data_IF_989430360854
#
_entry.id   IF_989430360854
#
_cell.length_a   1.000
_cell.length_b   1.000
_cell.length_c   1.000
_cell.angle_alpha   90.00
_cell.angle_beta   90.00
_cell.angle_gamma   90.00
#
_symmetry.space_group_name_H-M   'P 1'
#
loop_
_entity.id
_entity.type
_entity.pdbx_description
1 polymer ?
#
# COMPACT_ATOMS: atom_id res chain seq x y z
N UNK A 1 20.77 2.00 5.08
CA UNK A 1 20.34 2.08 6.75
C UNK A 1 19.31 0.72 6.58
N UNK A 2 19.85 -0.31 7.61
CA UNK A 2 18.31 -1.22 7.86
C UNK A 2 18.40 -0.96 9.68
N UNK A 3 16.67 -1.11 9.66
CA UNK A 3 16.77 -1.45 11.09
C UNK A 3 15.65 -2.47 11.02
N UNK A 4 16.07 -3.17 11.94
CA UNK A 4 15.35 -4.92 12.73
C UNK A 4 14.59 -4.81 13.57
N UNK A 5 13.27 -4.98 13.45
CA UNK A 5 11.96 -4.72 14.45
C UNK A 5 11.19 -5.78 14.31
N UNK A 6 9.82 -5.96 15.63
CA UNK A 6 9.26 -7.04 15.51
C UNK A 6 7.92 -5.92 15.83
N UNK A 7 6.67 -6.29 15.24
CA UNK A 7 4.96 -5.98 15.42
C UNK A 7 4.43 -7.19 15.72
N UNK A 8 3.68 -7.22 16.46
CA UNK A 8 2.83 -8.27 17.37
C UNK A 8 3.67 -9.81 17.11
N UNK A 9 5.20 -9.74 17.27
CA UNK A 9 5.96 -11.08 17.46
C UNK A 9 6.18 -11.42 15.99
N UNK A 10 5.97 -10.76 14.90
CA UNK A 10 6.66 -11.22 13.36
C UNK A 10 7.45 -9.88 13.12
N UNK A 11 8.56 -10.71 12.27
CA UNK A 11 9.66 -10.16 12.10
C UNK A 11 9.96 -9.09 11.08
N UNK A 12 9.99 -7.53 11.18
CA UNK A 12 9.96 -6.64 10.24
C UNK A 12 11.63 -6.21 9.96
N UNK A 13 11.23 -5.78 8.91
CA UNK A 13 12.85 -5.07 8.38
C UNK A 13 12.51 -3.67 8.17
N UNK A 14 13.05 -2.74 8.04
CA UNK A 14 12.29 -1.54 7.46
C UNK A 14 13.88 -0.83 6.92
N UNK A 15 14.27 -0.59 5.82
CA UNK A 15 15.60 -0.26 5.36
C UNK A 15 15.44 1.42 4.73
N UNK A 16 16.30 2.64 4.98
CA UNK A 16 16.31 4.15 4.65
C UNK A 16 17.11 4.17 3.63
N UNK A 17 17.11 4.26 2.32
CA UNK A 17 18.59 4.34 1.61
C UNK A 17 18.43 5.89 0.78
N UNK A 18 19.66 5.94 0.44
CA UNK A 18 19.63 7.28 -0.49
C UNK A 18 21.22 7.21 -1.54
N UNK A 19 20.22 7.40 -3.15
CA UNK A 19 20.94 7.11 -4.31
C UNK A 19 22.51 8.23 -3.78
N UNK A 20 23.59 7.71 -4.72
CA UNK A 20 25.35 8.27 -4.58
C UNK A 20 25.07 8.96 -5.51
N UNK A 21 24.85 10.16 -5.99
CA UNK A 21 25.18 10.94 -6.56
C UNK A 21 27.00 11.64 -6.67
N UNK A 22 26.92 12.23 -8.38
CA UNK A 22 28.25 12.30 -8.03
C UNK A 22 28.72 14.07 -7.21
N UNK A 23 29.43 14.08 -6.55
CA UNK A 23 29.55 15.39 -5.36
C UNK A 23 28.31 15.36 -4.24
N UNK A 24 27.92 14.02 -4.00
CA UNK A 24 26.92 14.32 -2.68
C UNK A 24 27.38 13.33 -1.80
N UNK A 25 28.08 14.01 -0.40
CA UNK A 25 28.27 13.38 0.75
C UNK A 25 27.23 12.52 1.52
N UNK A 26 26.96 10.97 1.69
CA UNK A 26 25.85 10.35 2.55
C UNK A 26 26.90 10.56 3.80
N UNK A 27 25.68 10.61 4.59
CA UNK A 27 25.97 10.24 6.06
C UNK A 27 24.94 9.59 6.85
N UNK A 28 25.28 8.74 7.83
CA UNK A 28 24.08 7.99 8.12
C UNK A 28 24.22 7.86 9.78
N UNK A 29 23.24 7.52 10.76
CA UNK A 29 23.44 7.06 12.37
C UNK A 29 22.27 6.51 13.05
N UNK A 30 22.77 5.66 13.66
CA UNK A 30 21.73 5.21 14.26
C UNK A 30 21.36 6.00 15.89
N UNK A 31 20.16 6.31 16.44
CA UNK A 31 20.10 7.35 17.06
C UNK A 31 18.55 6.54 18.06
N UNK A 32 18.29 7.00 19.28
CA UNK A 32 17.66 6.69 20.34
C UNK A 32 16.51 7.80 20.23
N UNK A 33 15.08 7.01 19.48
CA UNK A 33 13.96 7.96 19.34
C UNK A 33 13.14 8.45 20.14
N UNK A 34 13.33 7.59 21.65
CA UNK A 34 12.35 7.87 23.13
C UNK A 34 14.13 9.29 23.81
N UNK A 35 14.87 9.90 22.96
CA UNK A 35 15.17 11.03 24.14
C UNK A 35 14.64 12.39 23.82
N UNK A 36 14.23 12.78 24.80
CA UNK A 36 13.44 14.30 25.21
C UNK A 36 13.93 15.38 24.03
N UNK A 37 15.49 14.96 23.90
CA UNK A 37 15.61 16.54 23.33
C UNK A 37 15.99 16.45 21.55
N UNK A 38 16.83 15.14 21.24
CA UNK A 38 17.03 14.31 19.84
C UNK A 38 18.32 15.71 19.56
N UNK A 39 19.24 15.89 20.38
CA UNK A 39 20.24 16.79 19.93
C UNK A 39 21.69 15.65 19.73
N UNK A 40 21.09 14.60 20.12
CA UNK A 40 22.60 13.92 19.27
C UNK A 40 22.17 14.16 17.46
N UNK A 41 21.10 14.16 16.53
CA UNK A 41 21.41 14.29 15.28
C UNK A 41 21.03 15.52 15.23
N UNK A 42 21.04 16.74 15.56
CA UNK A 42 20.79 17.98 15.91
C UNK A 42 21.76 19.04 15.80
N UNK A 43 23.29 18.30 16.82
CA UNK A 43 24.07 19.07 17.13
C UNK A 43 25.18 18.76 16.15
N UNK A 44 25.05 17.38 15.29
CA UNK A 44 25.79 17.04 14.43
C UNK A 44 25.63 17.15 13.77
N UNK A 45 24.43 17.51 12.91
CA UNK A 45 24.20 18.29 11.52
C UNK A 45 24.26 20.09 11.68
N UNK A 46 23.98 20.45 12.99
CA UNK A 46 24.65 21.77 13.05
C UNK A 46 26.21 22.07 13.28
N UNK A 47 26.59 21.02 13.58
CA UNK A 47 28.20 21.50 13.25
C UNK A 47 29.01 21.32 12.43
N UNK A 48 28.68 20.14 11.48
CA UNK A 48 29.07 19.39 10.37
C UNK A 48 28.27 19.74 9.48
N UNK A 49 26.82 19.77 9.19
CA UNK A 49 26.20 19.26 8.17
C UNK A 49 26.16 17.71 7.93
N UNK A 50 26.66 16.99 8.26
CA UNK A 50 26.50 15.47 8.26
C UNK A 50 26.41 15.06 9.76
N UNK A 51 25.92 13.35 9.33
CA UNK A 51 25.78 12.22 10.78
C UNK A 51 26.72 11.89 11.31
N UNK A 52 27.32 11.28 12.64
CA UNK A 52 28.51 10.77 13.04
C UNK A 52 29.05 9.81 12.21
N UNK A 53 27.86 8.75 11.28
CA UNK A 53 28.22 7.42 10.87
C UNK A 53 28.13 6.15 11.42
N UNK A 54 27.58 6.15 12.54
CA UNK A 54 27.64 5.57 13.75
C UNK A 54 26.20 4.42 13.54
N UNK A 55 27.00 3.09 13.87
CA UNK A 55 25.93 2.58 13.67
C UNK A 55 25.47 1.66 15.78
N UNK A 56 24.92 2.35 16.47
CA UNK A 56 24.31 2.35 17.92
C UNK A 56 23.64 1.08 17.83
N UNK A 57 23.92 0.47 18.83
CA UNK A 57 22.55 -0.72 19.53
C UNK A 57 22.36 -0.06 21.05
N UNK A 58 20.84 0.46 20.46
CA UNK A 58 20.02 0.28 21.83
C UNK A 58 19.03 -0.29 21.73
N UNK A 59 17.99 -0.23 22.87
CA UNK A 59 16.88 -1.24 23.48
C UNK A 59 16.01 -0.80 21.84
N UNK A 60 15.96 0.43 22.08
CA UNK A 60 15.26 1.45 20.81
C UNK A 60 15.54 1.92 19.91
N UNK A 61 15.27 1.76 18.63
CA UNK A 61 16.28 2.18 17.18
C UNK A 61 15.78 2.93 16.66
N UNK A 62 16.04 4.32 16.30
CA UNK A 62 15.95 4.71 14.72
C UNK A 62 16.91 5.27 14.15
N UNK A 63 17.08 5.41 12.76
CA UNK A 63 17.40 5.29 11.68
C UNK A 63 17.46 6.71 10.85
N UNK A 64 18.84 7.07 10.80
CA UNK A 64 18.15 8.39 9.67
C UNK A 64 19.55 8.03 8.70
N UNK A 65 19.43 8.71 7.32
CA UNK A 65 19.94 9.25 6.18
C UNK A 65 20.32 10.44 6.01
N UNK A 66 20.79 11.00 5.59
CA UNK A 66 21.66 12.45 4.88
C UNK A 66 22.60 12.17 3.79
N UNK A 67 22.07 13.81 2.98
CA UNK A 67 22.60 13.93 1.84
C UNK A 67 22.82 15.08 1.76
N UNK A 68 24.42 15.39 1.33
CA UNK A 68 24.93 16.93 1.48
C UNK A 68 25.35 17.17 -0.04
N UNK A 69 25.43 18.38 -0.21
CA UNK A 69 25.65 18.51 -1.67
C UNK A 69 26.03 20.51 -1.71
N UNK A 70 26.31 20.59 -2.26
CA UNK A 70 26.53 22.36 -2.62
C UNK A 70 25.93 22.10 -3.97
N UNK A 71 25.32 23.10 -3.73
CA UNK A 71 24.09 23.55 -5.13
C UNK A 71 24.48 24.73 -5.72
N UNK A 72 24.99 25.34 -6.71
CA UNK A 72 25.75 26.38 -7.55
C UNK A 72 24.30 27.45 -7.28
N UNK A 73 24.63 28.68 -7.61
CA UNK A 73 23.87 30.03 -7.86
C UNK A 73 23.03 29.35 -9.71
N UNK A 74 21.70 29.78 -9.22
CA UNK A 74 20.85 28.90 -10.63
C UNK A 74 20.81 27.68 -11.14
N UNK A 75 21.40 26.84 -10.01
CA UNK A 75 21.41 25.36 -10.83
C UNK A 75 20.31 24.68 -9.70
N UNK A 76 20.31 23.33 -10.05
CA UNK A 76 19.32 22.37 -9.23
C UNK A 76 19.67 21.42 -8.93
N UNK A 77 20.03 20.89 -7.79
CA UNK A 77 20.12 19.09 -7.78
C UNK A 77 19.03 18.54 -7.13
N UNK A 78 19.42 16.87 -7.62
CA UNK A 78 17.86 16.36 -7.09
C UNK A 78 18.89 15.21 -6.19
N UNK A 79 17.85 14.69 -5.01
CA UNK A 79 18.72 13.35 -4.50
C UNK A 79 17.42 12.04 -4.08
N UNK A 80 17.90 11.67 -4.81
CA UNK A 80 16.30 10.63 -4.57
C UNK A 80 16.67 9.55 -2.81
N UNK A 81 15.83 9.16 -2.26
CA UNK A 81 15.90 8.60 -0.84
C UNK A 81 14.59 7.50 -1.03
N UNK A 82 14.40 6.25 -0.39
CA UNK A 82 13.27 5.33 -0.74
C UNK A 82 13.50 5.14 0.77
N UNK A 83 12.61 4.55 1.11
CA UNK A 83 12.09 3.86 2.42
C UNK A 83 11.27 2.67 2.13
N UNK A 84 11.49 1.57 2.60
CA UNK A 84 10.79 0.51 2.41
C UNK A 84 10.92 -0.04 3.52
N UNK A 85 9.89 -1.49 3.98
CA UNK A 85 9.88 -2.48 4.89
C UNK A 85 9.62 -3.67 4.32
N UNK A 86 10.06 -4.61 4.76
CA UNK A 86 10.18 -6.34 4.35
C UNK A 86 9.66 -6.83 6.12
N UNK A 87 8.20 -7.38 5.77
CA UNK A 87 7.55 -7.89 6.58
C UNK A 87 6.24 -8.93 5.48
N UNK A 88 7.30 -10.22 5.32
CA UNK A 88 7.06 -11.15 4.28
C UNK A 88 5.88 -11.99 4.94
N UNK A 89 5.57 -12.61 5.57
CA UNK A 89 4.13 -13.05 6.36
C UNK A 89 3.77 -12.74 7.42
N UNK A 90 2.06 -12.61 6.86
CA UNK A 90 1.10 -12.44 8.70
C UNK A 90 0.21 -13.68 8.78
N UNK A 91 -0.51 -13.36 9.89
CA UNK A 91 -1.12 -13.72 10.64
C UNK A 91 -2.42 -13.78 10.98
N UNK A 92 -3.27 -14.52 10.58
CA UNK A 92 -5.00 -14.13 10.53
C UNK A 92 -5.59 -15.45 11.28
N UNK A 93 -6.85 -14.76 11.89
CA UNK A 93 -7.33 -16.16 13.18
C UNK A 93 -6.82 -16.29 14.52
N UNK A 94 -6.36 -15.61 14.89
CA UNK A 94 -5.77 -15.89 16.34
C UNK A 94 -4.08 -16.64 16.01
N UNK A 95 -3.31 -16.22 14.89
CA UNK A 95 -2.22 -17.28 14.68
C UNK A 95 -2.55 -18.37 13.79
N UNK A 96 -3.75 -18.88 13.86
CA UNK A 96 -4.00 -20.32 12.89
C UNK A 96 -3.93 -19.92 11.53
N UNK A 97 -3.61 -19.14 11.07
CA UNK A 97 -3.45 -18.95 9.49
C UNK A 97 -1.56 -18.42 8.99
N UNK A 98 -1.57 -18.56 8.42
CA UNK A 98 -0.10 -17.65 7.87
C UNK A 98 -0.35 -17.19 6.88
N UNK A 99 -0.26 -16.08 5.83
CA UNK A 99 -0.26 -16.02 4.48
C UNK A 99 1.12 -15.16 4.29
N UNK A 100 1.82 -15.45 3.35
CA UNK A 100 2.84 -14.89 2.40
C UNK A 100 2.07 -14.23 1.21
N UNK A 101 2.53 -12.76 2.00
CA UNK A 101 2.69 -11.08 1.69
C UNK A 101 2.84 -11.42 -0.16
N UNK A 102 2.14 -10.75 -1.34
CA UNK A 102 2.41 -10.96 -2.98
C UNK A 102 3.55 -10.95 -3.43
N UNK A 103 4.48 -10.10 -2.65
CA UNK A 103 5.27 -9.01 -3.01
C UNK A 103 6.69 -10.21 -2.74
N UNK A 104 6.41 -10.83 -1.73
CA UNK A 104 7.47 -12.02 -2.03
C UNK A 104 7.81 -13.07 -3.20
N UNK A 105 7.27 -12.77 -3.89
CA UNK A 105 6.75 -13.35 -5.24
C UNK A 105 8.25 -12.56 -5.88
N UNK A 106 8.10 -11.46 -5.64
CA UNK A 106 9.57 -10.65 -6.44
C UNK A 106 11.02 -10.75 -6.05
N UNK A 107 10.70 -10.80 -4.84
CA UNK A 107 11.92 -10.55 -3.72
C UNK A 107 12.71 -11.44 -3.02
N UNK A 108 11.50 -12.71 -2.81
CA UNK A 108 11.98 -13.66 -1.93
C UNK A 108 11.80 -13.28 -0.79
N UNK A 109 12.31 -14.64 0.45
CA UNK A 109 11.82 -14.44 1.61
C UNK A 109 12.83 -15.06 2.31
N UNK A 110 14.28 -14.31 2.02
CA UNK A 110 15.37 -15.13 2.43
C UNK A 110 15.76 -13.60 2.54
N UNK A 111 17.53 -13.70 3.49
CA UNK A 111 18.46 -12.51 3.80
C UNK A 111 18.46 -12.34 2.40
N UNK A 112 18.71 -10.58 2.03
CA UNK A 112 18.90 -10.16 1.07
C UNK A 112 17.51 -9.38 0.28
N UNK A 113 16.61 -9.80 1.03
CA UNK A 113 14.98 -9.08 0.16
C UNK A 113 14.98 -7.69 0.38
N UNK A 114 15.28 -7.25 1.18
CA UNK A 114 15.30 -5.86 1.37
C UNK A 114 16.13 -4.99 1.33
N UNK A 115 16.95 -5.48 0.72
CA UNK A 115 18.21 -4.83 -0.34
C UNK A 115 17.79 -4.78 -2.13
N UNK A 116 17.14 -6.40 -2.50
CA UNK A 116 15.84 -6.39 -3.21
C UNK A 116 14.76 -5.55 -3.69
N UNK A 117 14.58 -4.69 -2.50
CA UNK A 117 13.32 -3.66 -2.74
C UNK A 117 13.78 -2.13 -2.90
N UNK A 118 15.03 -1.95 -1.50
CA UNK A 118 15.90 -0.82 -1.95
C UNK A 118 16.29 -0.59 -3.15
N UNK A 119 16.87 -1.99 -4.03
CA UNK A 119 17.76 -1.50 -5.51
C UNK A 119 16.15 -1.19 -5.99
N UNK A 120 15.31 -2.07 -6.52
CA UNK A 120 13.82 -1.71 -6.98
C UNK A 120 13.00 -0.80 -6.72
N UNK A 121 13.32 0.18 -5.69
CA UNK A 121 12.58 1.13 -5.83
C UNK A 121 13.45 2.47 -5.91
N UNK A 122 15.27 2.57 -5.70
CA UNK A 122 15.72 3.40 -6.65
C UNK A 122 16.20 3.56 -8.00
N UNK A 123 16.08 2.39 -8.76
CA UNK A 123 16.23 1.84 -9.80
C UNK A 123 14.90 2.66 -10.85
N UNK A 124 13.63 1.74 -10.30
CA UNK A 124 12.57 1.85 -10.87
C UNK A 124 11.37 3.08 -10.77
N UNK A 125 12.13 3.82 -9.77
CA UNK A 125 11.18 5.13 -8.70
C UNK A 125 10.83 5.64 -10.06
N UNK A 126 11.85 6.72 -10.52
CA UNK A 126 11.47 7.48 -11.84
C UNK A 126 10.43 6.25 -12.89
N UNK A 127 10.70 5.58 -13.28
CA UNK A 127 9.23 5.05 -14.59
C UNK A 127 8.87 4.58 -13.82
N UNK A 128 8.19 4.35 -12.10
CA UNK A 128 6.82 4.33 -11.39
C UNK A 128 6.30 5.40 -11.65
N UNK A 129 6.72 6.72 -11.44
CA UNK A 129 6.45 8.16 -11.78
C UNK A 129 5.71 8.69 -13.13
N UNK A 130 6.49 8.00 -14.12
CA UNK A 130 6.57 8.23 -15.14
C UNK A 130 5.12 8.07 -15.78
N UNK A 131 4.49 6.69 -15.20
CA UNK A 131 3.23 5.41 -15.70
C UNK A 131 2.33 5.97 -15.03
N UNK A 132 2.34 6.61 -13.63
CA UNK A 132 1.49 7.33 -12.58
C UNK A 132 0.83 8.43 -13.57
N UNK A 133 1.80 9.26 -13.46
CA UNK A 133 1.63 10.51 -14.48
C UNK A 133 0.59 9.94 -15.72
N UNK A 134 0.94 8.93 -16.97
CA UNK A 134 0.48 8.92 -17.65
C UNK A 134 -0.68 7.92 -17.35
N UNK A 135 -1.26 7.39 -16.12
CA UNK A 135 -2.23 6.38 -16.16
C UNK A 135 -3.41 7.52 -15.55
N UNK A 136 -2.67 8.82 -15.15
CA UNK A 136 -3.76 9.99 -14.66
C UNK A 136 -3.69 11.17 -15.73
N UNK A 137 -3.28 11.44 -16.94
CA UNK A 137 -3.48 12.03 -17.73
C UNK A 137 -4.24 12.63 -18.35
N UNK A 138 -5.11 11.19 -19.33
CA UNK A 138 -6.27 11.34 -20.12
C UNK A 138 -7.42 12.02 -18.74
N UNK A 139 -7.74 11.90 -17.86
CA UNK A 139 -8.46 12.25 -16.60
C UNK A 139 -8.09 13.92 -16.74
N UNK A 140 -6.88 13.87 -16.04
CA UNK A 140 -6.13 15.75 -16.27
C UNK A 140 -6.75 16.53 -16.80
N UNK A 141 -5.89 16.31 -18.27
CA UNK A 141 -6.43 16.56 -19.36
C UNK A 141 -7.68 17.43 -19.70
N UNK A 142 -8.48 16.42 -19.50
CA UNK A 142 -9.92 17.11 -20.18
C UNK A 142 -10.74 17.75 -18.75
N UNK A 143 -10.60 18.73 -20.14
CA UNK A 143 -11.51 20.15 -19.78
C UNK A 143 -13.16 19.91 -19.44
N UNK A 144 -13.46 19.12 -19.52
CA UNK A 144 -14.91 19.01 -19.40
C UNK A 144 -14.86 18.44 -18.19
N UNK A 145 -14.27 17.92 -17.47
CA UNK A 145 -14.11 17.66 -16.08
C UNK A 145 -13.60 18.67 -14.94
N UNK A 146 -14.25 19.22 -13.90
CA UNK A 146 -13.75 20.26 -12.75
C UNK A 146 -12.81 19.88 -12.35
N UNK A 147 -12.24 20.95 -11.64
CA UNK A 147 -10.74 20.12 -11.31
C UNK A 147 -11.18 19.56 -9.61
N UNK A 148 -12.03 19.84 -8.88
CA UNK A 148 -12.66 19.44 -7.74
C UNK A 148 -13.23 17.85 -7.62
N UNK A 149 -13.81 17.30 -9.09
CA UNK A 149 -13.92 15.64 -9.38
C UNK A 149 -12.71 15.28 -9.83
N UNK A 150 -11.33 15.67 -10.67
CA UNK A 150 -10.53 15.02 -10.92
C UNK A 150 -9.68 14.57 -9.27
N UNK A 151 -9.77 15.56 -8.32
CA UNK A 151 -8.65 15.49 -6.96
C UNK A 151 -9.66 14.16 -6.66
N UNK A 152 -11.39 14.49 -6.21
CA UNK A 152 -11.61 13.67 -5.80
C UNK A 152 -11.70 11.93 -6.15
N UNK A 153 -11.54 11.73 -7.40
CA UNK A 153 -11.39 10.73 -8.25
C UNK A 153 -10.18 9.67 -8.22
N UNK A 154 -9.35 10.32 -8.03
CA UNK A 154 -7.68 9.77 -7.63
C UNK A 154 -7.68 9.71 -6.12
N UNK A 155 -7.97 10.41 -5.42
CA UNK A 155 -7.54 10.95 -3.85
C UNK A 155 -8.42 9.52 -2.92
N UNK A 156 -9.65 9.17 -3.30
CA UNK A 156 -10.81 8.27 -2.85
C UNK A 156 -10.09 6.80 -2.96
N UNK A 157 -9.12 6.51 -4.61
CA UNK A 157 -8.54 5.48 -4.39
C UNK A 157 -7.53 4.82 -3.38
N UNK A 158 -7.00 6.11 -2.25
CA UNK A 158 -6.25 5.92 -1.26
C UNK A 158 -6.91 4.71 -0.53
N UNK A 159 -8.14 4.27 0.00
CA UNK A 159 -8.87 3.39 0.70
C UNK A 159 -8.78 2.21 -0.01
N UNK A 160 -8.01 1.77 -1.28
CA UNK A 160 -7.49 0.14 -1.71
C UNK A 160 -6.30 0.07 -1.40
N UNK A 161 -5.57 0.62 -0.53
CA UNK A 161 -4.42 0.78 0.22
C UNK A 161 -4.39 0.46 1.84
N UNK A 162 -5.26 1.83 2.01
CA UNK A 162 -5.86 2.44 3.19
C UNK A 162 -6.71 1.37 4.38
N UNK A 163 -7.33 0.66 3.01
CA UNK A 163 -8.43 -0.12 3.80
C UNK A 163 -8.05 -1.19 4.69
N UNK A 164 -7.30 -1.80 5.42
CA UNK A 164 -5.89 -2.53 5.62
C UNK A 164 -6.10 -3.98 4.22
N UNK A 165 -5.65 -3.41 3.18
CA UNK A 165 -5.91 -4.50 2.48
C UNK A 165 -4.51 -5.36 2.34
N UNK A 166 -5.12 -6.64 1.76
CA UNK A 166 -3.87 -7.56 2.09
C UNK A 166 -3.90 -8.04 0.68
N UNK A 167 -2.77 -8.60 0.29
CA UNK A 167 -2.69 -9.40 -1.25
C UNK A 167 -1.59 -10.95 -0.71
N UNK A 168 -1.94 -11.36 -1.02
CA UNK A 168 -1.11 -12.55 -0.56
C UNK A 168 -0.73 -13.85 -2.02
N UNK A 169 0.28 -14.08 -1.80
CA UNK A 169 0.63 -15.53 -2.75
C UNK A 169 -0.45 -16.40 -2.28
N UNK A 170 -0.71 -17.39 -3.42
CA UNK A 170 -1.15 -18.17 -3.24
C UNK A 170 -0.37 -19.58 -2.74
N UNK A 171 -1.25 -20.65 -1.84
CA UNK A 171 -0.67 -21.62 -0.89
C UNK A 171 -1.27 -22.81 -1.50
N UNK A 172 -0.64 -23.65 -2.24
CA UNK A 172 -1.32 -25.18 -2.27
C UNK A 172 -2.28 -25.84 -1.25
N UNK A 173 -1.30 -25.77 -0.21
CA UNK A 173 -2.26 -26.03 1.25
C UNK A 173 -3.40 -25.28 1.89
N UNK A 174 -4.06 -24.52 0.65
CA UNK A 174 -5.36 -23.56 1.16
C UNK A 174 -6.44 -25.00 0.71
N UNK A 175 -6.02 -25.79 -0.23
CA UNK A 175 -6.65 -26.76 -0.66
C UNK A 175 -7.51 -27.79 0.11
N UNK A 176 -6.54 -27.59 0.91
CA UNK A 176 -6.86 -29.05 2.35
C UNK A 176 -7.71 -28.20 3.44
N UNK A 177 -8.06 -27.00 3.21
CA UNK A 177 -8.42 -26.47 4.43
C UNK A 177 -9.93 -25.43 3.85
N UNK A 178 -9.92 -25.24 2.53
CA UNK A 178 -11.06 -24.60 1.91
C UNK A 178 -11.00 -25.64 0.53
N UNK A 179 -12.23 -25.19 0.43
CA UNK A 179 -13.15 -25.88 -1.31
C UNK A 179 -12.41 -25.01 -2.10
N UNK A 180 -11.27 -25.04 -2.90
CA UNK A 180 -10.90 -23.79 -4.06
C UNK A 180 -11.64 -24.81 -5.73
N UNK A 181 -12.49 -24.21 -6.19
CA UNK A 181 -12.69 -24.84 -7.43
C UNK A 181 -11.33 -24.15 -8.54
N UNK A 182 -10.94 -25.22 -9.22
CA UNK A 182 -9.86 -25.09 -10.07
C UNK A 182 -9.69 -24.24 -11.21
N UNK A 183 -10.54 -23.49 -11.62
CA UNK A 183 -10.36 -22.08 -12.21
C UNK A 183 -10.12 -21.04 -11.12
N UNK A 184 -10.87 -20.87 -10.06
CA UNK A 184 -10.11 -19.95 -8.88
C UNK A 184 -8.95 -20.13 -8.62
N UNK A 185 -8.24 -21.63 -8.39
CA UNK A 185 -7.41 -21.63 -7.79
C UNK A 185 -6.32 -21.27 -8.79
N UNK A 186 -6.23 -21.25 -10.27
CA UNK A 186 -5.53 -21.09 -11.69
C UNK A 186 -5.85 -19.43 -11.81
N UNK A 187 -6.42 -18.43 -11.26
CA UNK A 187 -6.29 -17.33 -10.72
C UNK A 187 -5.49 -16.82 -9.66
N UNK A 188 -5.78 -17.65 -8.96
CA UNK A 188 -4.63 -17.36 -7.22
C UNK A 188 -3.64 -17.19 -7.64
N UNK A 189 -3.39 -18.39 -8.14
CA UNK A 189 -2.11 -18.78 -8.89
C UNK A 189 -1.31 -17.87 -9.29
N UNK A 190 -1.89 -17.09 -10.24
CA UNK A 190 -1.34 -16.16 -11.28
C UNK A 190 -1.49 -14.63 -10.52
N UNK A 191 -2.44 -14.48 -9.65
CA UNK A 191 -2.34 -13.02 -9.47
C UNK A 191 -2.88 -12.82 -8.14
N UNK A 192 -2.72 -13.66 -7.35
CA UNK A 192 -2.96 -13.43 -6.03
C UNK A 192 -4.30 -13.79 -5.18
N UNK A 193 -4.32 -13.64 -4.11
CA UNK A 193 -5.65 -14.04 -3.20
C UNK A 193 -5.46 -11.82 -2.94
N UNK A 194 -6.74 -10.96 -2.67
CA UNK A 194 -6.82 -9.83 -2.42
C UNK A 194 -8.05 -9.86 -1.97
N UNK A 195 -8.09 -8.71 -0.73
CA UNK A 195 -8.98 -8.49 -0.38
C UNK A 195 -8.84 -6.98 0.95
N UNK A 196 -9.74 -6.63 1.47
CA UNK A 196 -9.84 -5.04 1.96
C UNK A 196 -10.86 -5.41 3.14
N UNK A 197 -10.74 -4.00 3.89
CA UNK A 197 -11.79 -3.76 4.72
C UNK A 197 -13.30 -2.90 4.54
N UNK A 198 -14.10 -3.58 4.60
CA UNK A 198 -14.96 -2.52 4.39
C UNK A 198 -15.12 -0.92 5.39
N UNK A 199 -14.83 -1.11 6.05
CA UNK A 199 -14.09 -0.13 7.12
C UNK A 199 -13.40 -0.04 8.60
N UNK A 200 -13.14 0.46 9.08
CA UNK A 200 -12.29 0.36 10.29
C UNK A 200 -13.53 0.29 11.62
N UNK A 201 -14.29 0.19 10.99
CA UNK A 201 -15.49 0.03 11.98
C UNK A 201 -15.81 -0.90 11.81
N UNK A 202 -16.00 -1.75 10.93
CA UNK A 202 -16.59 -3.23 9.78
C UNK A 202 -15.45 -4.00 9.50
N UNK A 203 -14.92 -4.50 10.32
CA UNK A 203 -13.76 -5.48 10.08
C UNK A 203 -14.23 -6.86 9.41
N UNK A 204 -14.54 -6.01 8.18
CA UNK A 204 -15.50 -7.70 7.85
C UNK A 204 -14.63 -7.08 6.16
N UNK A 205 -14.14 -8.49 5.79
CA UNK A 205 -13.67 -8.28 4.57
C UNK A 205 -14.49 -8.73 3.07
N UNK A 206 -13.97 -7.55 2.24
CA UNK A 206 -14.81 -7.98 0.92
C UNK A 206 -16.38 -7.51 0.47
N UNK A 207 -17.02 -7.09 1.75
CA UNK A 207 -18.27 -7.09 1.65
C UNK A 207 -18.85 -6.92 0.60
N UNK A 208 -19.93 -8.07 -0.16
CA UNK A 208 -20.06 -7.61 -1.29
C UNK A 208 -21.00 -6.85 -1.68
N UNK A 209 -21.99 -6.56 -1.39
CA UNK A 209 -22.60 -5.22 -1.46
C UNK A 209 -22.22 -3.97 -1.16
N UNK A 210 -21.14 -3.78 -0.43
CA UNK A 210 -20.13 -2.30 -0.50
C UNK A 210 -19.27 -2.48 -1.54
N UNK A 211 -18.83 -3.78 -1.71
CA UNK A 211 -17.71 -4.28 -2.87
C UNK A 211 -18.38 -3.70 -3.94
N UNK A 212 -19.69 -3.94 -4.55
CA UNK A 212 -21.00 -3.80 -5.68
C UNK A 212 -20.18 -1.98 -6.41
N UNK A 213 -20.22 -1.65 -5.25
CA UNK A 213 -20.25 0.15 -5.71
C UNK A 213 -18.72 -0.02 -5.96
N UNK A 214 -17.65 -0.04 -4.75
CA UNK A 214 -16.06 0.23 -5.51
C UNK A 214 -15.83 -0.89 -6.58
N UNK A 215 -16.71 -1.48 -6.59
CA UNK A 215 -15.97 -2.37 -7.97
C UNK A 215 -15.42 -1.97 -9.41
N UNK A 216 -16.20 -0.69 -9.22
CA UNK A 216 -16.02 -0.22 -10.64
C UNK A 216 -14.07 0.58 -10.79
N UNK A 217 -13.60 0.78 -9.43
CA UNK A 217 -12.51 1.34 -9.31
C UNK A 217 -11.84 -0.10 -9.30
N UNK A 218 -11.72 -1.01 -9.43
CA UNK A 218 -11.34 -2.48 -9.33
C UNK A 218 -11.43 -2.69 -10.85
N UNK A 219 -12.48 -2.78 -11.59
CA UNK A 219 -12.42 -3.38 -12.90
C UNK A 219 -11.88 -2.54 -14.03
N UNK A 220 -11.79 -1.10 -13.48
CA UNK A 220 -11.04 0.30 -14.38
C UNK A 220 -9.30 -0.34 -14.39
N UNK A 221 -8.94 -0.05 -12.96
CA UNK A 221 -7.50 -0.54 -12.20
C UNK A 221 -6.65 -1.88 -12.70
N UNK A 222 -7.73 -2.64 -11.95
CA UNK A 222 -7.35 -3.86 -11.40
C UNK A 222 -8.13 -5.02 -11.59
N UNK A 223 -8.41 -5.26 -12.99
CA UNK A 223 -9.14 -5.87 -13.77
C UNK A 223 -8.74 -7.76 -13.09
N UNK A 224 -7.96 -7.54 -12.59
CA UNK A 224 -7.20 -9.18 -12.92
C UNK A 224 -7.19 -9.37 -11.08
N UNK A 225 -7.06 -8.57 -10.12
CA UNK A 225 -7.17 -8.75 -8.92
C UNK A 225 -8.91 -8.55 -8.66
N UNK A 226 -9.70 -7.89 -9.05
CA UNK A 226 -11.34 -8.26 -9.27
C UNK A 226 -11.96 -9.58 -9.73
N UNK A 227 -11.29 -9.96 -10.50
CA UNK A 227 -11.66 -10.98 -11.51
C UNK A 227 -11.01 -12.87 -10.11
N UNK A 228 -10.12 -12.18 -9.38
CA UNK A 228 -9.71 -13.36 -8.03
C UNK A 228 -10.67 -12.89 -7.28
N UNK A 229 -10.99 -11.83 -6.12
CA UNK A 229 -12.45 -11.59 -5.71
C UNK A 229 -13.66 -12.20 -6.46
N UNK A 230 -13.90 -12.05 -7.61
CA UNK A 230 -15.31 -12.62 -8.22
C UNK A 230 -15.36 -13.85 -8.59
N UNK A 231 -14.54 -14.67 -8.46
CA UNK A 231 -13.87 -15.93 -8.52
C UNK A 231 -13.84 -16.67 -6.78
N UNK A 232 -13.22 -15.95 -5.87
CA UNK A 232 -13.53 -16.32 -4.57
C UNK A 232 -15.13 -16.50 -4.44
N UNK A 233 -15.92 -15.28 -4.35
CA UNK A 233 -17.05 -15.54 -4.48
C UNK A 233 -18.24 -16.72 -5.09
N UNK A 234 -17.65 -17.06 -6.29
CA UNK A 234 -17.67 -18.02 -6.74
C UNK A 234 -18.03 -19.27 -6.34
N UNK A 235 -16.80 -19.45 -5.79
CA UNK A 235 -16.05 -20.35 -5.15
C UNK A 235 -17.19 -20.75 -3.51
N UNK A 236 -17.64 -19.45 -3.20
CA UNK A 236 -18.09 -20.14 -1.65
C UNK A 236 -19.43 -19.97 -1.45
N UNK A 237 -20.53 -19.18 -3.04
CA UNK A 237 -21.68 -19.66 -3.29
C UNK A 237 -21.59 -21.04 -3.61
N UNK A 238 -20.97 -21.92 -4.27
CA UNK A 238 -21.26 -22.85 -5.10
C UNK A 238 -21.22 -23.86 -3.87
N UNK A 239 -20.37 -23.48 -2.50
CA UNK A 239 -20.33 -24.51 -1.57
C UNK A 239 -21.80 -24.49 -0.53
N UNK A 240 -22.02 -22.93 -0.89
CA UNK A 240 -23.45 -22.90 0.00
C UNK A 240 -24.78 -23.54 -0.47
N UNK A 241 -24.37 -23.22 -2.04
CA UNK A 241 -25.98 -24.07 -2.50
C UNK A 241 -25.35 -25.51 -3.32
N UNK A 242 -24.72 -26.33 -2.63
CA UNK A 242 -24.60 -27.72 -2.91
C UNK A 242 -25.59 -28.21 -2.61
N UNK A 243 -27.04 -28.34 -3.09
CA UNK A 243 -28.66 -28.81 -2.63
C UNK A 243 -29.25 -27.88 -3.69
N UNK A 244 -29.13 -26.68 -3.80
CA UNK A 244 -30.48 -25.51 -4.49
C UNK A 244 -30.20 -25.45 -6.30
N UNK A 245 -31.26 -25.35 -6.79
CA UNK A 245 -31.36 -25.67 -8.13
C UNK A 245 -30.81 -24.46 -8.79
N UNK A 246 -29.72 -24.70 -9.45
CA UNK A 246 -28.68 -23.65 -10.30
C UNK A 246 -29.27 -23.32 -11.52
N UNK A 247 -29.49 -21.75 -12.01
CA UNK A 247 -30.15 -21.55 -13.19
C UNK A 247 -28.70 -21.01 -13.79
N UNK A 248 -28.61 -21.32 -15.19
CA UNK A 248 -27.56 -20.78 -15.68
C UNK A 248 -28.15 -19.74 -16.75
N UNK A 249 -28.15 -18.66 -16.97
CA UNK A 249 -28.15 -17.71 -17.90
C UNK A 249 -27.02 -16.94 -18.97
N UNK A 250 -27.37 -17.24 -20.16
CA UNK A 250 -27.14 -17.02 -20.97
C UNK A 250 -27.21 -15.34 -21.53
N UNK A 251 -26.11 -14.30 -21.58
CA UNK A 251 -26.51 -13.05 -22.02
C UNK A 251 -25.83 -12.99 -23.01
N UNK A 252 -26.38 -12.94 -24.46
CA UNK A 252 -25.67 -12.50 -25.28
C UNK A 252 -25.50 -11.46 -25.58
N UNK A 253 -23.85 -10.60 -25.84
CA UNK A 253 -23.08 -9.46 -25.37
C UNK A 253 -23.52 -8.90 -27.26
N UNK A 254 -24.34 -7.97 -27.79
CA UNK A 254 -24.96 -7.51 -28.86
C UNK A 254 -23.27 -7.17 -29.25
N UNK A 255 -22.95 -7.59 -30.43
CA UNK A 255 -21.82 -8.10 -31.40
C UNK A 255 -20.29 -8.77 -30.61
N UNK A 256 -20.30 -9.19 -29.76
CA UNK A 256 -19.14 -9.79 -29.83
C UNK A 256 -19.71 -11.56 -29.99
N UNK A 257 -18.70 -12.07 -30.70
CA UNK A 257 -18.29 -13.82 -30.53
C UNK A 257 -18.28 -14.63 -29.18
N UNK A 258 -17.63 -14.22 -28.54
CA UNK A 258 -17.45 -14.72 -26.88
C UNK A 258 -18.95 -14.00 -26.08
N UNK A 259 -19.31 -15.35 -25.57
CA UNK A 259 -20.52 -15.50 -24.51
C UNK A 259 -19.98 -14.96 -22.95
N UNK A 260 -19.92 -14.07 -22.44
CA UNK A 260 -20.16 -14.06 -20.75
C UNK A 260 -20.85 -14.92 -20.23
N UNK A 261 -20.44 -15.62 -19.14
CA UNK A 261 -21.05 -16.64 -18.50
C UNK A 261 -21.50 -15.61 -16.87
N UNK A 262 -22.72 -15.05 -17.02
CA UNK A 262 -23.27 -14.44 -16.04
C UNK A 262 -23.93 -15.60 -14.95
N UNK A 263 -23.44 -16.07 -13.72
CA UNK A 263 -23.51 -17.03 -12.67
C UNK A 263 -24.49 -16.46 -11.40
N UNK A 264 -25.95 -15.62 -11.82
CA UNK A 264 -26.80 -14.91 -10.72
C UNK A 264 -27.75 -15.99 -9.70
N UNK A 265 -27.65 -16.06 -8.41
CA UNK A 265 -27.64 -16.47 -7.44
C UNK A 265 -29.19 -15.91 -6.98
N UNK A 266 -30.50 -16.15 -7.32
CA UNK A 266 -31.37 -15.75 -6.62
C UNK A 266 -31.71 -16.50 -5.39
N UNK A 267 -31.47 -15.66 -4.05
CA UNK A 267 -32.77 -16.03 -3.23
C UNK A 267 -33.79 -14.82 -2.59
N UNK A 268 -35.05 -15.40 -2.29
CA UNK A 268 -35.98 -14.85 -2.10
C UNK A 268 -35.75 -14.65 -0.79
N UNK A 269 -35.19 -13.71 0.15
CA UNK A 269 -35.41 -13.92 1.44
C UNK A 269 -36.03 -12.34 1.59
N UNK A 270 -37.16 -12.61 2.33
CA UNK A 270 -37.80 -11.34 2.81
C UNK A 270 -36.93 -10.61 4.43
N UNK A 271 -36.41 -9.43 4.11
CA UNK A 271 -36.60 -8.31 5.37
C UNK A 271 -36.88 -8.09 5.97
N UNK A 272 -37.63 -8.31 7.37
CA UNK A 272 -38.26 -7.47 8.61
C UNK A 272 -37.24 -6.79 8.64
N UNK A 273 -37.60 -4.81 8.94
CA UNK A 273 -36.92 -3.99 8.78
C UNK A 273 -37.63 -3.37 10.21
N UNK A 274 -37.19 -3.45 11.54
CA UNK A 274 -36.99 -2.18 12.45
C UNK A 274 -36.03 -1.67 12.65
N UNK A 275 -36.55 0.04 12.94
CA UNK A 275 -35.10 0.88 12.94
C UNK A 275 -34.65 0.94 14.31
N UNK A 276 -33.30 1.80 14.34
CA UNK A 276 -32.12 1.68 15.40
C UNK A 276 -32.07 3.64 15.14
N UNK A 277 -32.69 4.45 15.64
CA UNK A 277 -32.27 5.64 15.99
C UNK A 277 -31.19 6.07 16.19
N UNK A 278 -30.21 6.44 16.30
CA UNK A 278 -29.62 7.58 16.61
C UNK A 278 -27.69 7.83 16.10
N UNK A 279 -27.67 9.28 15.61
CA UNK A 279 -26.47 9.60 15.12
C UNK A 279 -26.35 10.63 15.22
N UNK A 280 -25.44 11.57 16.40
CA UNK A 280 -25.87 12.66 16.79
C UNK A 280 -24.10 13.84 15.58
N UNK A 281 -24.53 14.61 15.14
CA UNK A 281 -23.68 15.73 14.59
C UNK A 281 -22.14 16.01 15.07
N UNK A 282 -21.18 16.05 14.12
CA UNK A 282 -20.22 16.62 14.79
C UNK A 282 -19.42 17.40 13.66
N UNK A 283 -19.54 19.04 13.93
CA UNK A 283 -18.62 19.97 12.90
C UNK A 283 -17.50 19.73 12.79
N UNK A 284 -16.63 20.21 11.89
CA UNK A 284 -15.45 20.48 11.67
C UNK A 284 -14.86 22.13 11.03
N UNK A 285 -14.13 22.43 12.03
CA UNK A 285 -13.45 23.88 11.86
C UNK A 285 -11.84 23.88 11.29
N UNK A 286 -11.64 24.67 10.19
CA UNK A 286 -10.39 24.55 9.36
C UNK A 286 -10.03 26.07 9.23
N UNK A 287 -8.70 26.16 9.38
CA UNK A 287 -7.96 27.64 9.60
C UNK A 287 -6.60 27.15 8.71
N UNK A 288 -6.14 27.70 7.86
CA UNK A 288 -4.87 27.76 7.21
C UNK A 288 -3.85 28.42 7.16
N UNK A 289 -2.19 28.45 7.62
CA UNK A 289 -1.46 29.64 7.73
C UNK A 289 -0.71 29.68 6.20
N UNK A 290 -0.32 31.14 6.10
CA UNK A 290 0.23 31.43 4.98
C UNK A 290 1.58 31.28 4.96
N UNK A 291 2.19 30.96 3.50
CA UNK A 291 3.73 30.87 3.13
C UNK A 291 4.19 32.84 2.55
N UNK A 292 5.21 32.76 2.48
CA UNK A 292 6.51 34.22 2.25
C UNK A 292 7.31 33.19 1.35
N UNK A 293 8.28 33.79 0.81
CA UNK A 293 9.00 32.73 -0.03
C UNK A 293 10.87 33.95 0.17
N UNK A 294 11.73 33.36 -0.25
CA UNK A 294 13.28 33.93 -0.52
C UNK A 294 14.34 34.18 0.31
N UNK A 295 15.91 33.79 0.36
CA UNK A 295 16.88 34.18 0.13
C UNK A 295 17.90 33.72 -0.83
N UNK A 296 18.67 34.45 -1.24
CA UNK A 296 19.59 34.02 -1.99
C UNK A 296 21.13 33.51 -1.64
N UNK A 297 21.96 32.57 -1.43
CA UNK A 297 23.16 32.61 -1.50
C UNK A 297 23.04 31.08 -1.92
N UNK A 298 24.72 30.73 -2.26
CA UNK A 298 25.28 29.21 -2.58
C UNK A 298 24.67 28.25 -1.25
N UNK A 299 23.85 27.56 -0.72
CA UNK A 299 23.79 27.12 0.52
C UNK A 299 24.06 25.79 0.22
N UNK A 300 24.83 25.37 1.49
CA UNK A 300 25.07 23.94 1.54
C UNK A 300 23.21 23.03 1.95
N UNK A 301 22.88 22.14 1.37
CA UNK A 301 21.51 21.80 1.22
C UNK A 301 21.97 20.20 2.09
N UNK A 302 21.05 20.01 3.70
CA UNK A 302 21.13 18.46 3.81
C UNK A 302 19.48 18.19 4.19
N UNK A 303 19.39 16.92 3.50
CA UNK A 303 18.10 16.30 3.00
C UNK A 303 18.36 15.18 4.29
N UNK A 304 17.27 15.66 5.11
CA UNK A 304 17.12 14.56 6.53
C UNK A 304 15.78 13.70 6.79
N UNK A 305 15.73 12.47 6.36
CA UNK A 305 14.89 11.24 6.65
C UNK A 305 14.98 10.30 7.69
N UNK A 306 14.39 10.90 8.10
CA UNK A 306 13.88 10.02 9.92
C UNK A 306 12.84 8.99 9.48
N UNK A 307 13.18 7.23 10.27
CA UNK A 307 12.11 6.50 10.44
C UNK A 307 12.03 6.25 12.39
N UNK A 308 10.48 6.26 12.61
CA UNK A 308 11.17 5.86 13.93
C UNK A 308 9.97 4.53 13.86
N UNK A 309 10.76 3.75 15.02
CA UNK A 309 9.55 2.25 15.40
C UNK A 309 8.77 2.79 15.91
N UNK A 310 7.77 3.53 15.48
CA UNK A 310 6.12 3.54 16.41
C UNK A 310 5.79 2.21 17.42
N UNK A 311 5.82 2.07 18.75
CA UNK A 311 5.01 1.17 18.85
C UNK A 311 3.63 1.45 19.57
N UNK A 312 2.95 0.25 19.22
CA UNK A 312 1.83 0.32 19.80
C UNK A 312 1.44 -1.31 20.01
#
# INVERSE_FOLDING_TARGET
MKLEHSINSMPTTYAIAAEQIVGTDISYTAFNPCSTTGDYIWDSLKKSGSLPNELATSEELGIAVSCRFAVPALSFKCSTFSLVWFMPVVHFGGKSRSYKRWYTRYVGEESGSIEKLVDSALIEGENWRLEIEKWQEPVINDKSLPEWYKSALFNELYYVVDGAAFWFEYDSSWKDIEKINPITEKQLRKFGRFGYMESWEYLMINTYDVHFYASWAFVKNWPQLELSIQLEFYSLVRLAFKGSSHKEYHVPAAGCKESARIHIFVNTLTWDLSPVSDMKKVEYLYVPPPFSPACSSTTDFTSLFLLEGLFS
#
